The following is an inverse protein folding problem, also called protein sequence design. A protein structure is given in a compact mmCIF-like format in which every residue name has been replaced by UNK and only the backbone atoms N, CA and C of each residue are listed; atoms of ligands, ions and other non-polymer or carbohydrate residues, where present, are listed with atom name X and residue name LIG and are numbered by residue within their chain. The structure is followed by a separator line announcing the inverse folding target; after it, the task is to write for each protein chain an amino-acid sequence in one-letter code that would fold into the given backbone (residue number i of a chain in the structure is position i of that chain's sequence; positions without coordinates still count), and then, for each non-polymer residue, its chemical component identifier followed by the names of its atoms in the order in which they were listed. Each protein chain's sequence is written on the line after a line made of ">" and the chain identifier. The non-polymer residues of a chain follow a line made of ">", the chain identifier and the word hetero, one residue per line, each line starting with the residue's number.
data_IF_394050980542
#
_entry.id   IF_394050980542
#
_cell.length_a   1.000
_cell.length_b   1.000
_cell.length_c   1.000
_cell.angle_alpha   90.00
_cell.angle_beta   90.00
_cell.angle_gamma   90.00
#
_symmetry.space_group_name_H-M   'P 1'
#
loop_
_entity.id
_entity.type
_entity.pdbx_description
1 polymer ?
#
# COMPACT_ATOMS: atom_id res chain seq x y z
N UNK A 1 -7.55 11.62 -15.02
CA UNK A 1 -6.71 12.77 -14.45
C UNK A 1 -5.52 12.17 -13.65
N UNK A 2 -4.30 12.39 -14.38
CA UNK A 2 -3.25 11.36 -13.93
C UNK A 2 -2.41 12.20 -12.81
N UNK A 3 -2.04 11.95 -11.84
CA UNK A 3 -1.45 12.49 -10.34
C UNK A 3 0.25 12.43 -11.44
N UNK A 4 0.68 13.67 -11.28
CA UNK A 4 1.98 14.11 -11.36
C UNK A 4 2.44 13.22 -10.40
N UNK A 5 4.11 12.60 -10.77
CA UNK A 5 4.74 11.51 -9.58
C UNK A 5 4.10 10.56 -9.59
N UNK A 6 3.35 10.15 -9.39
CA UNK A 6 2.35 8.57 -9.38
C UNK A 6 2.05 7.99 -10.01
N UNK A 7 2.67 6.45 -10.26
CA UNK A 7 1.99 5.53 -11.20
C UNK A 7 1.16 4.54 -10.52
N UNK A 8 0.50 3.64 -11.26
CA UNK A 8 -0.78 3.06 -10.51
C UNK A 8 -0.49 1.37 -11.42
N UNK A 9 -0.56 0.65 -10.65
CA UNK A 9 -0.80 -0.51 -11.68
C UNK A 9 -2.41 -1.57 -10.88
N UNK A 10 -2.66 -2.54 -11.51
CA UNK A 10 -3.43 -3.67 -11.21
C UNK A 10 -3.15 -4.76 -11.87
N UNK A 11 -2.92 -6.21 -10.84
CA UNK A 11 -2.93 -7.22 -11.97
C UNK A 11 -3.40 -8.50 -11.17
N UNK A 12 -4.09 -9.44 -11.79
CA UNK A 12 -4.64 -10.64 -11.51
C UNK A 12 -3.52 -11.91 -11.20
N UNK A 13 -3.13 -11.69 -9.79
CA UNK A 13 -2.32 -12.55 -9.03
C UNK A 13 -3.21 -13.64 -8.81
N UNK A 14 -3.91 -13.81 -8.68
CA UNK A 14 -4.81 -15.11 -8.48
C UNK A 14 -4.52 -15.53 -6.85
N UNK A 15 -4.67 -14.77 -5.76
CA UNK A 15 -4.76 -14.90 -4.37
C UNK A 15 -5.85 -15.18 -4.06
N UNK A 16 -6.82 -15.24 -4.26
CA UNK A 16 -8.33 -15.52 -3.92
C UNK A 16 -9.06 -16.32 -4.88
N UNK A 17 -9.13 -15.61 -6.10
CA UNK A 17 -10.01 -15.92 -7.32
C UNK A 17 -9.39 -15.80 -8.70
N UNK A 18 -9.45 -16.53 -9.43
CA UNK A 18 -8.63 -16.19 -10.92
C UNK A 18 -9.69 -15.37 -11.91
N UNK A 19 -9.10 -14.85 -12.99
CA UNK A 19 -9.17 -13.58 -13.79
C UNK A 19 -9.96 -12.46 -13.24
N UNK A 20 -8.94 -11.92 -11.56
CA UNK A 20 -9.91 -11.02 -10.86
C UNK A 20 -8.43 -10.16 -10.37
N UNK A 21 -8.70 -8.90 -10.90
CA UNK A 21 -7.28 -7.77 -10.17
C UNK A 21 -7.73 -7.77 -9.02
N UNK A 22 -6.67 -8.24 -8.36
CA UNK A 22 -6.15 -8.74 -7.08
C UNK A 22 -5.16 -8.06 -6.14
N UNK A 23 -4.20 -7.66 -7.18
CA UNK A 23 -3.14 -6.95 -6.45
C UNK A 23 -2.84 -5.74 -7.11
N UNK A 24 -2.78 -4.57 -6.39
CA UNK A 24 -2.89 -3.06 -6.68
C UNK A 24 -1.32 -2.09 -6.12
N UNK A 25 -0.59 -1.86 -6.99
CA UNK A 25 0.51 -0.65 -6.39
C UNK A 25 -0.24 0.91 -6.84
N UNK A 26 0.64 1.24 -5.99
CA UNK A 26 0.74 3.18 -5.99
C UNK A 26 2.18 2.82 -5.63
N UNK A 27 2.94 3.82 -6.79
CA UNK A 27 4.00 4.38 -6.74
C UNK A 27 4.25 5.82 -6.75
N UNK A 28 5.09 6.04 -5.88
CA UNK A 28 5.39 7.58 -6.16
C UNK A 28 7.03 7.77 -6.58
N UNK A 29 7.29 8.10 -7.73
CA UNK A 29 8.43 8.97 -8.43
C UNK A 29 9.67 8.83 -7.69
N UNK A 30 9.63 9.79 -6.31
CA UNK A 30 10.10 9.87 -5.01
C UNK A 30 9.16 9.49 -3.68
N UNK A 31 10.06 9.35 -3.07
CA UNK A 31 9.64 9.32 -1.34
C UNK A 31 8.69 10.36 -1.05
N UNK A 32 7.78 10.05 -1.06
CA UNK A 32 6.67 10.87 -0.54
C UNK A 32 5.95 11.46 0.59
N UNK A 33 5.59 12.48 1.68
CA UNK A 33 5.13 12.71 2.60
C UNK A 33 4.21 11.88 3.07
N UNK A 34 4.36 10.88 3.73
CA UNK A 34 3.33 9.62 4.63
C UNK A 34 2.39 9.89 5.98
N UNK A 35 0.91 9.81 5.85
CA UNK A 35 -0.16 9.66 7.19
C UNK A 35 -0.91 8.67 6.91
N UNK A 36 -1.09 8.02 8.11
CA UNK A 36 -1.90 7.05 8.18
C UNK A 36 -2.54 6.40 9.39
N UNK A 37 -3.46 5.49 9.49
CA UNK A 37 -3.99 5.67 10.80
C UNK A 37 -4.47 3.88 10.44
N UNK A 38 -4.48 3.05 11.73
CA UNK A 38 -4.59 1.88 11.59
C UNK A 38 -5.83 0.65 12.20
N UNK A 39 -6.02 -0.06 12.31
CA UNK A 39 -7.05 -0.67 13.03
C UNK A 39 -6.82 -0.76 14.69
N UNK A 40 -7.56 -0.40 15.02
CA UNK A 40 -7.85 -0.87 16.86
C UNK A 40 -7.67 -1.55 17.12
N UNK A 41 -8.60 -2.65 16.53
CA UNK A 41 -8.35 -4.19 16.85
C UNK A 41 -7.06 -4.95 17.83
N UNK A 42 -7.66 -5.49 18.73
CA UNK A 42 -6.40 -6.48 19.76
C UNK A 42 -5.95 -7.34 18.61
N UNK A 43 -6.31 -7.89 17.93
CA UNK A 43 -5.67 -8.94 16.94
C UNK A 43 -5.30 -7.95 15.92
N UNK A 44 -3.74 -7.78 15.25
CA UNK A 44 -3.30 -7.44 14.33
C UNK A 44 -2.77 -8.32 13.17
N UNK A 45 -3.15 -8.21 12.19
CA UNK A 45 -2.21 -8.87 10.69
C UNK A 45 -0.53 -8.31 10.94
N UNK A 46 -0.14 -9.57 9.90
CA UNK A 46 1.16 -8.71 10.30
C UNK A 46 1.65 -7.58 8.97
N UNK A 47 1.25 -7.42 8.03
CA UNK A 47 1.35 -6.06 7.04
C UNK A 47 0.93 -4.66 8.09
N UNK A 48 -0.13 -4.83 8.84
CA UNK A 48 -0.76 -3.67 9.95
C UNK A 48 0.69 -3.32 10.74
N UNK A 49 1.20 -4.56 11.48
CA UNK A 49 2.47 -4.25 11.97
C UNK A 49 3.25 -3.55 11.70
N UNK A 50 3.80 -4.19 10.17
CA UNK A 50 5.02 -3.24 9.50
C UNK A 50 4.67 -2.30 9.25
N UNK A 51 3.37 -2.10 8.28
CA UNK A 51 3.13 -0.67 8.38
C UNK A 51 3.29 0.46 9.44
N UNK A 52 2.91 0.26 10.27
CA UNK A 52 2.86 0.94 11.85
C UNK A 52 4.42 0.82 12.18
N UNK A 53 5.43 0.25 11.82
CA UNK A 53 6.58 0.20 11.98
C UNK A 53 7.41 1.41 10.79
N UNK A 54 6.94 1.12 9.82
CA UNK A 54 7.74 1.69 8.67
C UNK A 54 7.10 3.56 8.63
N UNK A 55 5.67 3.61 8.91
CA UNK A 55 5.58 4.38 8.72
C UNK A 55 5.82 5.93 9.58
N UNK A 56 6.63 5.26 10.50
CA UNK A 56 7.19 6.08 11.57
C UNK A 56 8.30 7.10 11.00
N UNK A 57 9.39 6.58 9.79
CA UNK A 57 9.83 7.37 9.05
C UNK A 57 9.18 8.39 8.73
N UNK A 58 8.16 8.96 8.43
CA UNK A 58 7.08 9.80 8.28
C UNK A 58 7.15 10.24 6.53
N UNK A 59 7.70 9.02 5.88
CA UNK A 59 7.83 9.34 4.04
C UNK A 59 7.78 7.68 3.66
N UNK A 60 7.18 7.20 2.61
CA UNK A 60 6.60 6.28 1.73
C UNK A 60 6.96 6.51 1.04
N UNK A 61 7.18 5.19 -0.73
CA UNK A 61 7.37 5.55 -1.25
C UNK A 61 6.52 4.40 -2.30
N UNK A 62 5.62 3.45 -1.84
CA UNK A 62 5.02 2.73 -2.31
C UNK A 62 4.17 2.03 -1.63
N UNK A 63 2.57 1.81 -1.94
CA UNK A 63 1.69 1.09 -1.23
C UNK A 63 1.18 -0.20 -2.16
N UNK A 64 1.19 -1.09 -1.49
CA UNK A 64 0.96 -2.85 -2.05
C UNK A 64 -0.15 -3.55 -1.80
N UNK A 65 -1.57 -3.40 -2.20
CA UNK A 65 -2.58 -3.53 -1.73
C UNK A 65 -3.28 -5.36 -2.50
#
# INVERSE_FOLDING_TARGET
>A
MIIKGFSFSAVAAGIKYANRLDLGLIYADFPAVAAGVFTTNQVKAAPVLLDIERLKEGRCQAVLV
#
